data_IF_997623290307
#
_entry.id   IF_997623290307
#
_cell.length_a   1.000
_cell.length_b   1.000
_cell.length_c   1.000
_cell.angle_alpha   90.00
_cell.angle_beta   90.00
_cell.angle_gamma   90.00
#
_symmetry.space_group_name_H-M   'P 1'
#
loop_
_entity.id
_entity.type
_entity.pdbx_description
1 polymer ?
#
# COMPACT_ATOMS: atom_id res chain seq x y z
N UNK A 1 -15.50 14.07 -7.54
CA UNK A 1 -14.11 13.47 -7.91
C UNK A 1 -14.04 12.00 -6.42
N UNK A 2 -14.23 11.34 -6.56
CA UNK A 2 -13.45 9.97 -5.16
C UNK A 2 -11.67 10.38 -5.02
N UNK A 3 -11.49 10.39 -4.05
CA UNK A 3 -9.88 10.43 -3.89
C UNK A 3 -9.48 9.37 -2.81
N UNK A 4 -8.24 8.39 -3.04
CA UNK A 4 -7.98 7.67 -2.02
C UNK A 4 -6.41 8.22 -2.05
N UNK A 5 -6.03 7.81 -0.77
CA UNK A 5 -4.62 8.46 -0.43
C UNK A 5 -3.88 7.08 0.51
N UNK A 6 -2.71 7.24 0.20
CA UNK A 6 -1.72 5.94 0.48
C UNK A 6 -0.60 6.72 1.29
N UNK A 7 -0.01 5.21 1.87
CA UNK A 7 2.00 5.80 2.14
C UNK A 7 2.72 4.83 1.70
N UNK A 8 3.67 4.95 0.72
CA UNK A 8 4.55 3.83 0.75
C UNK A 8 5.60 3.94 1.92
N UNK A 9 5.48 2.81 2.28
CA UNK A 9 7.02 2.97 3.45
C UNK A 9 8.08 1.96 2.87
N UNK A 10 9.25 2.88 2.99
CA UNK A 10 10.64 2.26 2.28
C UNK A 10 11.62 1.97 3.79
N UNK A 11 12.49 1.08 3.07
CA UNK A 11 13.72 1.51 3.97
C UNK A 11 15.33 1.18 3.17
N UNK A 12 16.34 1.38 3.56
CA UNK A 12 17.29 1.03 2.57
C UNK A 12 18.27 0.23 3.86
N UNK A 13 18.68 -0.78 3.45
CA UNK A 13 19.73 -2.01 4.04
C UNK A 13 20.67 -2.39 3.25
N UNK A 14 22.04 -2.28 3.92
CA UNK A 14 23.26 -2.01 3.06
C UNK A 14 22.52 -1.60 1.47
N UNK A 15 23.34 -1.77 0.22
CA UNK A 15 23.46 -0.99 -0.89
C UNK A 15 21.86 -0.99 -1.20
N UNK A 16 20.66 -1.78 -0.47
CA UNK A 16 19.54 -2.08 -1.47
C UNK A 16 18.29 -1.05 -0.66
N UNK A 17 17.47 -0.44 -1.40
CA UNK A 17 16.55 -0.05 -1.25
C UNK A 17 15.25 -0.54 -1.40
N UNK A 18 14.48 -0.60 -0.32
CA UNK A 18 13.06 -1.98 0.15
C UNK A 18 12.25 -1.49 -0.04
N UNK A 19 10.51 -1.81 -0.27
CA UNK A 19 9.85 -1.10 -0.69
C UNK A 19 8.45 -1.84 0.53
N UNK A 20 7.70 -1.68 1.26
CA UNK A 20 6.41 -2.28 2.17
C UNK A 20 5.46 -2.91 1.93
N UNK A 21 5.32 -3.98 1.03
CA UNK A 21 3.52 -4.46 0.11
C UNK A 21 3.02 -5.32 1.27
N UNK A 22 1.76 -5.30 0.91
CA UNK A 22 0.15 -6.24 1.41
C UNK A 22 0.21 -7.09 0.48
N UNK A 23 -0.11 -8.22 0.63
CA UNK A 23 -1.25 -8.83 -0.37
C UNK A 23 -2.31 -9.03 -0.18
N UNK A 24 -3.05 -9.14 -1.19
CA UNK A 24 -4.90 -8.91 -1.26
C UNK A 24 -5.59 -9.95 -0.65
N UNK A 25 -6.37 -9.42 0.46
CA UNK A 25 -7.02 -11.15 1.20
C UNK A 25 -8.09 -11.48 0.42
N UNK A 26 -8.53 -12.65 0.70
CA UNK A 26 -9.69 -13.21 0.31
C UNK A 26 -9.63 -14.26 -0.77
N UNK A 27 -10.64 -14.82 -1.13
CA UNK A 27 -10.41 -15.88 -2.41
C UNK A 27 -10.05 -16.00 -3.75
N UNK A 28 -10.21 -14.55 -4.17
CA UNK A 28 -10.16 -14.41 -5.03
C UNK A 28 -8.60 -13.69 -5.27
N UNK A 29 -7.48 -13.75 -4.23
CA UNK A 29 -6.44 -13.55 -4.45
C UNK A 29 -5.28 -14.38 -3.82
N UNK A 30 -5.86 -15.47 -3.19
CA UNK A 30 -5.29 -16.36 -2.37
C UNK A 30 -4.02 -17.51 -3.26
N UNK A 31 -4.23 -17.71 -4.09
CA UNK A 31 -3.46 -18.07 -5.59
C UNK A 31 -2.82 -17.22 -6.31
N UNK A 32 -2.97 -15.85 -6.12
CA UNK A 32 -2.53 -14.76 -7.21
C UNK A 32 -1.15 -14.41 -6.16
N UNK A 33 0.04 -14.14 -6.84
CA UNK A 33 0.84 -13.40 -6.52
C UNK A 33 1.85 -12.06 -7.16
N UNK A 34 2.28 -12.14 -8.44
CA UNK A 34 2.94 -10.66 -9.23
C UNK A 34 1.37 -10.47 -9.86
N UNK A 35 1.16 -9.11 -9.08
CA UNK A 35 0.11 -8.07 -9.78
C UNK A 35 -0.95 -8.03 -8.38
N UNK A 36 -0.46 -8.84 -7.00
CA UNK A 36 -1.40 -9.11 -6.22
C UNK A 36 -1.01 -8.70 -4.65
N UNK A 37 0.30 -7.43 -5.01
CA UNK A 37 0.86 -6.97 -4.19
C UNK A 37 -0.08 -5.76 -3.96
N UNK A 38 0.16 -4.31 -3.16
CA UNK A 38 -0.46 -3.25 -2.96
C UNK A 38 0.26 -2.38 -2.04
N UNK A 39 0.68 -1.04 -2.08
CA UNK A 39 0.76 -0.11 -1.13
C UNK A 39 -0.35 -0.07 -0.41
N UNK A 40 -0.50 0.78 0.75
CA UNK A 40 -1.26 0.47 1.97
C UNK A 40 -2.28 1.49 1.52
N UNK A 41 -3.55 1.76 1.09
CA UNK A 41 -4.33 2.83 0.41
C UNK A 41 -5.65 2.87 0.55
N UNK A 42 -6.15 3.99 0.27
CA UNK A 42 -7.86 3.53 0.30
C UNK A 42 -8.34 4.73 0.32
N UNK A 43 -9.87 4.84 0.25
CA UNK A 43 -10.71 5.98 -0.23
C UNK A 43 -11.08 6.68 1.15
N UNK A 44 -10.79 8.38 0.49
CA UNK A 44 -10.73 9.04 1.69
C UNK A 44 -12.59 9.44 2.15
N UNK A 45 -12.98 9.29 3.42
CA UNK A 45 -14.20 9.33 3.84
C UNK A 45 -14.81 10.81 3.37
N UNK A 46 -16.12 11.26 3.81
CA UNK A 46 -16.49 12.60 3.09
C UNK A 46 -16.26 13.72 4.43
N UNK A 47 -15.02 15.07 3.65
CA UNK A 47 -14.47 15.70 4.71
C UNK A 47 -13.04 15.17 5.16
N UNK A 48 -12.58 14.50 4.66
CA UNK A 48 -11.35 13.64 5.61
C UNK A 48 -10.45 14.15 4.90
N UNK A 49 -9.20 14.52 5.36
CA UNK A 49 -8.25 14.84 4.59
C UNK A 49 -7.36 13.84 4.27
N UNK A 50 -6.76 14.08 2.95
CA UNK A 50 -6.19 12.83 2.28
C UNK A 50 -4.61 12.47 3.14
N UNK A 51 -3.82 13.10 3.78
CA UNK A 51 -2.68 13.11 5.34
C UNK A 51 -3.46 11.84 6.02
N UNK A 52 -4.85 12.13 6.28
CA UNK A 52 -5.26 11.65 7.48
C UNK A 52 -5.85 10.14 7.15
N UNK A 53 -6.58 10.01 5.64
CA UNK A 53 -7.07 8.86 4.96
C UNK A 53 -5.66 7.95 4.80
N UNK A 54 -4.64 8.89 4.36
CA UNK A 54 -3.32 7.55 4.22
C UNK A 54 -2.70 7.66 5.45
N UNK A 55 -2.78 7.81 6.73
CA UNK A 55 -2.00 7.34 8.03
C UNK A 55 -3.65 6.09 8.72
N UNK A 56 -4.80 6.62 8.41
CA UNK A 56 -5.93 5.57 8.86
C UNK A 56 -5.53 4.15 7.88
N UNK A 57 -5.57 4.32 6.92
CA UNK A 57 -5.32 3.07 5.56
C UNK A 57 -3.93 2.24 6.22
N UNK A 58 -3.15 2.82 6.43
CA UNK A 58 -1.66 2.27 7.11
C UNK A 58 -2.09 1.32 8.36
N UNK A 59 -2.73 1.59 9.20
CA UNK A 59 -3.09 1.35 10.24
C UNK A 59 -4.36 0.14 10.51
N UNK A 60 -5.30 0.43 9.34
CA UNK A 60 -6.44 -0.84 8.42
C UNK A 60 -5.52 -1.71 8.50
N UNK A 61 -5.05 -1.66 7.26
CA UNK A 61 -3.86 -2.64 6.59
C UNK A 61 -3.45 -2.98 7.01
N UNK A 62 -2.32 -2.84 8.41
CA UNK A 62 -0.87 -3.40 8.86
C UNK A 62 -0.71 -3.58 10.34
N UNK A 63 -1.80 -2.69 11.01
CA UNK A 63 -1.51 -2.59 12.37
C UNK A 63 -0.19 -1.72 12.63
N UNK A 64 0.60 -1.10 11.47
CA UNK A 64 1.99 -0.60 12.10
C UNK A 64 1.33 0.72 12.54
N UNK A 65 2.55 1.50 13.19
CA UNK A 65 3.16 2.67 13.91
C UNK A 65 3.66 3.38 12.86
N UNK A 66 3.46 4.66 12.64
CA UNK A 66 4.60 5.40 12.24
C UNK A 66 5.14 6.28 12.77
N UNK A 67 6.26 6.15 12.76
CA UNK A 67 7.21 7.38 13.93
C UNK A 67 8.05 8.10 12.94
N UNK A 68 7.90 8.35 11.77
CA UNK A 68 8.93 8.75 10.83
C UNK A 68 8.21 9.97 9.97
N UNK A 69 8.86 11.29 9.31
CA UNK A 69 8.03 12.13 8.56
C UNK A 69 7.14 11.40 7.74
N UNK A 70 6.02 12.06 7.22
CA UNK A 70 5.51 11.15 6.05
C UNK A 70 4.94 12.36 5.54
N UNK A 71 5.58 12.31 4.18
CA UNK A 71 6.07 13.17 2.83
C UNK A 71 4.73 13.20 1.56
N UNK A 72 4.65 14.00 1.25
CA UNK A 72 3.93 14.33 -0.44
C UNK A 72 5.05 13.53 -1.59
N UNK A 73 4.61 12.51 -2.27
CA UNK A 73 5.15 11.83 -3.20
C UNK A 73 4.64 12.43 -4.47
N UNK A 74 3.58 12.25 -4.86
CA UNK A 74 2.60 12.10 -6.34
C UNK A 74 1.46 11.77 -6.00
N UNK A 75 0.78 12.48 -7.27
CA UNK A 75 -0.95 12.07 -7.40
C UNK A 75 -1.07 11.63 -8.89
N UNK A 76 -1.89 10.73 -8.90
CA UNK A 76 -2.26 10.36 -10.22
C UNK A 76 -4.06 10.37 -10.61
N UNK A 77 -4.10 10.70 -11.88
CA UNK A 77 -5.81 10.62 -11.60
C UNK A 77 -5.70 8.83 -12.59
N UNK A 78 -6.10 8.15 -11.81
CA UNK A 78 -6.96 6.46 -12.41
C UNK A 78 -7.64 6.44 -13.02
N UNK A 79 -8.95 7.31 -13.39
CA UNK A 79 -10.22 7.70 -13.74
C UNK A 79 -10.64 9.03 -14.03
N UNK A 80 -11.49 9.27 -15.05
CA UNK A 80 -12.37 10.44 -14.87
C UNK A 80 -12.45 11.12 -13.37
N UNK A 81 -12.89 10.40 -12.54
CA UNK A 81 -13.99 10.47 -11.19
C UNK A 81 -12.86 9.98 -10.03
N UNK A 82 -11.63 9.90 -10.62
CA UNK A 82 -10.95 9.18 -9.36
C UNK A 82 -9.72 9.55 -9.64
N UNK A 83 -9.08 10.57 -8.06
CA UNK A 83 -7.62 10.89 -7.87
C UNK A 83 -6.79 9.91 -6.73
N UNK A 84 -5.87 9.54 -6.67
CA UNK A 84 -4.62 9.13 -5.94
C UNK A 84 -3.47 9.81 -5.81
N UNK A 85 -3.41 10.01 -4.15
CA UNK A 85 -2.47 10.78 -3.98
C UNK A 85 -1.30 10.28 -2.78
N UNK A 86 -0.24 9.90 -2.89
CA UNK A 86 0.84 8.99 -2.62
C UNK A 86 1.55 9.69 -1.67
N UNK A 87 1.65 9.18 -0.56
CA UNK A 87 2.72 9.73 -0.13
C UNK A 87 3.59 8.91 0.43
N UNK A 88 4.69 9.21 1.08
CA UNK A 88 5.75 8.45 1.44
C UNK A 88 6.56 8.45 2.89
N UNK A 89 7.20 6.93 3.54
CA UNK A 89 7.70 7.62 4.61
C UNK A 89 8.77 6.47 5.00
N UNK A 90 9.85 6.95 5.27
CA UNK A 90 10.63 6.00 5.92
C UNK A 90 10.31 4.92 6.91
N UNK A 91 10.70 3.76 6.83
CA UNK A 91 10.11 2.84 7.89
C UNK A 91 10.98 1.22 7.56
N UNK A 92 11.55 1.47 9.59
CA UNK A 92 12.66 0.01 9.42
C UNK A 92 12.30 -0.38 10.40
N UNK A 93 10.91 -0.41 10.79
CA UNK A 93 10.55 -0.93 12.60
C UNK A 93 9.91 -2.08 12.30
N UNK A 94 10.24 -3.04 13.25
CA UNK A 94 9.23 -4.43 12.73
C UNK A 94 8.09 -4.89 12.41
N UNK A 95 7.49 -6.08 11.41
CA UNK A 95 6.52 -6.67 10.87
C UNK A 95 5.87 -7.36 11.57
N UNK A 96 6.30 -7.78 12.76
CA UNK A 96 5.92 -8.75 13.08
C UNK A 96 4.18 -9.12 13.74
N UNK A 97 4.26 -7.60 13.93
CA UNK A 97 2.72 -7.32 14.89
C UNK A 97 1.18 -7.26 13.47
N UNK A 98 2.04 -7.19 12.19
CA UNK A 98 1.48 -7.26 11.29
C UNK A 98 0.05 -7.52 11.23
N UNK A 99 -1.36 -6.51 11.21
CA UNK A 99 -2.85 -7.38 11.24
C UNK A 99 -3.67 -6.24 10.60
N UNK A 100 -4.63 -7.18 9.63
CA UNK A 100 -5.33 -6.41 8.69
C UNK A 100 -6.83 -6.13 9.22
N UNK A 101 -7.80 -4.83 8.90
CA UNK A 101 -8.88 -5.62 9.57
C UNK A 101 -9.21 -6.59 7.97
N UNK A 102 -10.61 -7.11 8.65
CA UNK A 102 -11.56 -8.38 8.01
C UNK A 102 -12.59 -7.70 6.85
N UNK A 103 -13.10 -7.85 6.10
CA UNK A 103 -14.23 -7.71 5.09
C UNK A 103 -14.91 -9.09 4.92
N UNK A 104 -15.93 -8.66 4.99
CA UNK A 104 -17.16 -9.96 4.89
C UNK A 104 -17.47 -9.93 3.03
N UNK A 105 -17.74 -11.52 2.86
CA UNK A 105 -17.77 -12.15 1.53
C UNK A 105 -18.59 -13.83 1.75
N UNK A 106 -19.68 -13.34 0.44
CA UNK A 106 -20.39 -14.44 0.58
C UNK A 106 -19.69 -15.67 -0.49
N UNK A 107 -19.34 -16.52 0.56
CA UNK A 107 -17.73 -17.55 -0.18
C UNK A 107 -18.94 -18.94 0.41
N UNK A 108 -19.03 -19.83 -0.70
CA UNK A 108 -18.74 -20.01 -1.87
C UNK A 108 -19.43 -18.98 -2.55
N UNK A 109 -19.84 -18.75 -3.91
CA UNK A 109 -20.73 -17.33 -4.57
C UNK A 109 -21.74 -18.39 -4.22
N UNK A 110 -22.83 -17.87 -4.03
CA UNK A 110 -24.61 -18.13 -4.44
C UNK A 110 -24.40 -19.57 -3.20
N UNK A 111 -24.07 -19.47 -2.21
CA UNK A 111 -24.23 -20.76 -0.96
C UNK A 111 -24.99 -20.04 0.25
N UNK A 112 -24.93 -18.47 0.20
CA UNK A 112 -25.62 -17.97 1.23
C UNK A 112 -24.83 -18.09 2.57
N UNK A 113 -23.43 -18.48 2.39
CA UNK A 113 -22.73 -18.30 3.66
C UNK A 113 -21.55 -17.26 3.48
N UNK A 114 -21.65 -16.54 4.59
CA UNK A 114 -21.11 -15.22 4.49
C UNK A 114 -19.41 -15.61 5.76
N UNK A 115 -18.87 -15.41 5.11
CA UNK A 115 -17.47 -15.44 5.54
C UNK A 115 -16.41 -14.16 5.72
N UNK A 116 -15.68 -13.99 6.98
CA UNK A 116 -14.78 -12.61 7.28
C UNK A 116 -13.31 -13.38 6.49
N UNK A 117 -12.87 -12.60 5.50
CA UNK A 117 -11.48 -12.80 5.13
C UNK A 117 -10.62 -11.21 5.69
N UNK A 118 -9.17 -11.53 5.87
CA UNK A 118 -8.43 -10.19 6.17
C UNK A 118 -8.38 -9.67 4.75
N UNK A 119 -8.71 -8.14 4.81
CA UNK A 119 -8.45 -7.28 3.53
C UNK A 119 -6.80 -7.59 3.08
N UNK A 120 -5.78 -7.73 3.86
CA UNK A 120 -4.65 -8.05 3.44
C UNK A 120 -3.98 -9.59 4.34
N UNK A 121 -3.48 -10.41 3.31
CA UNK A 121 -3.53 -11.55 4.22
C UNK A 121 -2.05 -11.98 4.52
N UNK A 122 -1.14 -11.01 3.96
CA UNK A 122 0.51 -11.10 3.82
C UNK A 122 0.99 -9.72 3.84
N UNK A 123 2.20 -9.54 4.48
CA UNK A 123 2.95 -8.35 4.37
C UNK A 123 4.38 -8.88 4.19
N UNK A 124 4.86 -7.82 3.21
CA UNK A 124 6.28 -8.19 2.75
C UNK A 124 7.63 -7.02 2.69
N UNK A 125 8.77 -7.64 2.85
CA UNK A 125 9.83 -6.20 1.92
C UNK A 125 9.82 -6.73 0.52
N UNK A 126 9.99 -5.60 -0.35
CA UNK A 126 10.69 -6.26 -1.96
C UNK A 126 11.44 -5.18 -1.85
N UNK A 127 12.80 -5.91 -2.45
CA UNK A 127 13.25 -4.50 -3.64
C UNK A 127 12.20 -3.68 -4.58
N UNK A 128 13.28 -2.65 -4.88
CA UNK A 128 12.35 -1.71 -5.46
C UNK A 128 12.20 -2.38 -7.42
N UNK A 129 13.31 -3.14 -7.62
CA UNK A 129 12.70 -4.30 -8.69
C UNK A 129 12.08 -5.33 -8.59
N UNK A 130 11.98 -5.79 -7.46
CA UNK A 130 10.62 -6.69 -6.88
C UNK A 130 9.56 -6.06 -7.06
N UNK A 131 9.34 -4.91 -6.35
CA UNK A 131 8.20 -4.49 -6.42
C UNK A 131 7.52 -4.12 -7.38
N UNK A 132 8.16 -3.92 -8.71
CA UNK A 132 8.12 -3.21 -10.28
C UNK A 132 6.96 -4.71 -10.49
N UNK A 133 7.17 -5.97 -10.22
CA UNK A 133 7.15 -7.26 -11.09
C UNK A 133 5.63 -7.28 -10.01
N UNK A 134 6.06 -7.66 -8.74
CA UNK A 134 5.00 -8.01 -8.18
C UNK A 134 3.71 -7.25 -7.72
N UNK A 135 3.84 -5.59 -7.74
CA UNK A 135 2.71 -5.01 -7.14
C UNK A 135 1.57 -4.71 -8.46
N UNK A 136 0.36 -4.30 -8.00
CA UNK A 136 -1.07 -4.28 -9.10
C UNK A 136 -0.30 -3.50 -9.83
N UNK A 137 -0.76 -3.79 -11.40
CA UNK A 137 -0.19 -2.67 -12.17
C UNK A 137 -0.81 -1.60 -12.46
N UNK A 138 -1.82 -1.27 -11.60
CA UNK A 138 -2.14 0.55 -11.56
C UNK A 138 -1.35 1.43 -10.50
N UNK A 139 -0.80 0.56 -10.01
CA UNK A 139 0.35 1.53 -9.00
C UNK A 139 1.76 1.36 -8.96
N UNK A 140 2.36 1.07 -10.62
CA UNK A 140 3.83 0.99 -10.76
C UNK A 140 4.13 2.30 -10.58
N UNK A 141 3.61 3.25 -11.32
CA UNK A 141 3.88 4.85 -11.47
C UNK A 141 4.38 5.39 -10.12
N UNK A 142 3.67 4.96 -8.98
CA UNK A 142 4.21 5.29 -7.61
C UNK A 142 5.65 4.83 -7.46
N UNK A 143 5.90 3.44 -7.57
CA UNK A 143 7.37 2.77 -7.12
C UNK A 143 8.07 3.79 -8.07
N UNK A 144 7.84 3.67 -9.08
CA UNK A 144 8.47 4.77 -9.91
C UNK A 144 8.74 5.80 -9.68
N UNK A 145 8.26 6.58 -8.93
CA UNK A 145 8.55 8.25 -8.57
C UNK A 145 9.21 8.10 -7.00
N UNK A 146 8.73 6.81 -6.26
CA UNK A 146 9.50 7.11 -5.60
C UNK A 146 11.34 6.34 -5.57
N UNK A 147 11.50 5.73 -6.35
CA UNK A 147 12.98 5.50 -7.18
C UNK A 147 13.46 6.84 -7.52
N UNK A 148 13.07 7.41 -8.24
CA UNK A 148 13.30 8.96 -8.79
C UNK A 148 13.19 9.99 -7.61
N UNK A 149 12.92 9.80 -6.68
CA UNK A 149 12.87 10.95 -5.63
C UNK A 149 14.09 10.57 -4.97
N UNK A 150 14.23 9.08 -4.86
CA UNK A 150 15.30 8.31 -3.32
C UNK A 150 16.79 9.06 -4.36
N UNK A 151 16.94 8.74 -6.01
CA UNK A 151 17.99 9.05 -6.79
C UNK A 151 18.12 9.97 -6.26
N UNK A 152 17.18 11.29 -6.65
CA UNK A 152 17.45 12.64 -6.29
C UNK A 152 17.67 13.14 -4.80
N UNK A 153 17.75 12.25 -3.44
CA UNK A 153 17.61 12.54 -2.18
C UNK A 153 19.12 12.42 -2.33
N UNK A 154 20.15 10.74 -2.61
CA UNK A 154 21.17 10.70 -2.61
C UNK A 154 21.89 11.27 -3.42
N UNK A 155 21.43 12.07 -4.42
CA UNK A 155 22.15 13.05 -5.84
C UNK A 155 22.90 14.48 -4.48
N UNK A 156 21.72 14.84 -4.16
CA UNK A 156 21.98 16.27 -3.35
C UNK A 156 22.67 15.91 -1.85
N UNK A 157 23.05 14.73 -1.23
CA UNK A 157 24.15 14.67 -0.42
C UNK A 157 25.54 13.97 -0.88
#
# INVERSE_FOLDING_TARGET
MKRSAGVILWKKEATKYYVLLTHFGGPYWDKKDKGAWSIQKGISEPGEKVLVTAKREVGEETNLLLDKPINYLASKKVSNNKLVIMFESYFDGDISNFKSNTFELEWPIKSGKIQAFPEMDKIKWFTLEEALEYINSSQVFFIKRLAEKITSMKENN
#
